data_IF_250661344033
#
_entry.id   IF_250661344033
#
_cell.length_a   1.000
_cell.length_b   1.000
_cell.length_c   1.000
_cell.angle_alpha   90.00
_cell.angle_beta   90.00
_cell.angle_gamma   90.00
#
_symmetry.space_group_name_H-M   'P 1'
#
loop_
_entity.id
_entity.type
_entity.pdbx_description
1 polymer ?
2 polymer ?
3 polymer ?
4 non-polymer ?
5 non-polymer ?
6 non-polymer ?
7 water ?
#
loop_
_entity_poly.entity_id
_entity_poly.type
_entity_poly.pdbx_seq_one_letter_code
_entity_poly.pdbx_strand_id
1 'polydeoxyribonucleotide' '(DG)(DG)(DG)(DG)(DT)(DG)(DT)(DG)(DG)(DT)(DA)(DG)' ?
2 'polydeoxyribonucleotide' '(DA)(DT)(DC)(DG)(DC)(DT)(DA)(DC)(DC)(DA)(DC)(DA)(DC)(DC)(DC)(DC)(DT)' ?
#
# COMPACT_ATOMS: atom_id res chain seq x y z
N UNK C 11 -18.26 13.05 -21.02
CA UNK C 11 -17.62 11.96 -20.27
C UNK C 11 -16.95 12.50 -19.02
N UNK C 12 -17.11 13.80 -18.76
CA UNK C 12 -16.47 14.46 -17.63
C UNK C 12 -17.49 14.64 -16.51
N UNK C 13 -17.09 14.27 -15.30
CA UNK C 13 -17.97 14.25 -14.13
C UNK C 13 -17.35 15.16 -13.08
N UNK C 14 -18.03 16.26 -12.74
CA UNK C 14 -17.52 17.21 -11.76
C UNK C 14 -17.90 16.77 -10.35
N UNK C 15 -17.29 17.39 -9.34
CA UNK C 15 -17.46 16.84 -7.99
C UNK C 15 -18.86 17.08 -7.45
N UNK C 16 -19.63 18.00 -8.05
CA UNK C 16 -21.01 18.19 -7.62
C UNK C 16 -21.99 17.32 -8.37
N UNK C 17 -21.50 16.49 -9.26
CA UNK C 17 -22.32 15.50 -9.96
C UNK C 17 -22.51 14.26 -9.08
N UNK C 18 -23.73 13.72 -8.99
CA UNK C 18 -23.92 12.53 -8.15
C UNK C 18 -23.04 11.35 -8.54
N UNK C 19 -22.55 11.29 -9.78
CA UNK C 19 -21.73 10.18 -10.23
C UNK C 19 -20.24 10.36 -9.92
N UNK C 20 -19.85 11.42 -9.21
CA UNK C 20 -18.43 11.73 -9.08
C UNK C 20 -17.67 10.64 -8.32
N UNK C 21 -18.19 10.22 -7.15
CA UNK C 21 -17.49 9.22 -6.36
C UNK C 21 -17.27 7.95 -7.16
N UNK C 22 -18.30 7.50 -7.86
CA UNK C 22 -18.17 6.29 -8.66
C UNK C 22 -17.11 6.46 -9.73
N UNK C 23 -17.12 7.59 -10.44
CA UNK C 23 -16.17 7.77 -11.53
C UNK C 23 -14.75 7.95 -11.01
N UNK C 24 -14.59 8.71 -9.92
CA UNK C 24 -13.25 8.89 -9.36
C UNK C 24 -12.66 7.57 -8.89
N UNK C 25 -13.42 6.81 -8.10
CA UNK C 25 -12.91 5.54 -7.62
C UNK C 25 -12.64 4.57 -8.77
N UNK C 26 -13.44 4.62 -9.84
CA UNK C 26 -13.19 3.75 -10.99
C UNK C 26 -11.85 4.04 -11.66
N UNK C 27 -11.39 5.29 -11.58
CA UNK C 27 -10.15 5.70 -12.23
C UNK C 27 -8.95 5.70 -11.30
N UNK C 28 -9.17 5.71 -9.98
CA UNK C 28 -8.09 5.99 -9.04
C UNK C 28 -7.32 4.72 -8.69
N UNK C 29 -6.05 4.67 -9.05
CA UNK C 29 -5.21 3.53 -8.69
C UNK C 29 -5.13 3.36 -7.18
N UNK C 30 -5.07 4.47 -6.43
CA UNK C 30 -4.89 4.34 -5.00
C UNK C 30 -6.17 3.83 -4.34
N UNK C 31 -7.33 4.20 -4.88
CA UNK C 31 -8.57 3.61 -4.38
C UNK C 31 -8.56 2.10 -4.61
N UNK C 32 -8.14 1.67 -5.80
CA UNK C 32 -8.09 0.24 -6.09
C UNK C 32 -7.14 -0.47 -5.14
N UNK C 33 -5.96 0.12 -4.95
CA UNK C 33 -4.91 -0.44 -4.04
C UNK C 33 -5.52 -0.75 -2.67
N UNK C 34 -6.26 0.21 -2.10
CA UNK C 34 -6.88 0.03 -0.79
C UNK C 34 -8.03 -0.95 -0.85
N UNK C 35 -8.86 -0.87 -1.89
CA UNK C 35 -10.04 -1.75 -1.96
C UNK C 35 -9.62 -3.20 -2.13
N UNK C 36 -8.64 -3.45 -3.00
CA UNK C 36 -8.09 -4.78 -3.16
C UNK C 36 -7.56 -5.34 -1.85
N UNK C 37 -6.76 -4.55 -1.13
CA UNK C 37 -6.20 -5.02 0.12
C UNK C 37 -7.30 -5.34 1.13
N UNK C 38 -8.32 -4.49 1.20
CA UNK C 38 -9.45 -4.75 2.09
C UNK C 38 -10.14 -6.06 1.73
N UNK C 39 -10.33 -6.32 0.44
CA UNK C 39 -10.97 -7.56 0.02
C UNK C 39 -10.12 -8.76 0.39
N UNK C 40 -8.79 -8.67 0.18
CA UNK C 40 -7.91 -9.79 0.51
C UNK C 40 -7.95 -10.09 2.01
N UNK C 41 -8.04 -9.03 2.82
CA UNK C 41 -8.10 -9.18 4.29
C UNK C 41 -9.39 -9.92 4.67
N UNK C 42 -10.52 -9.47 4.11
CA UNK C 42 -11.82 -10.11 4.36
C UNK C 42 -11.82 -11.56 3.90
N UNK C 43 -11.22 -11.83 2.74
CA UNK C 43 -11.15 -13.19 2.25
C UNK C 43 -10.36 -14.09 3.19
N UNK C 44 -9.21 -13.60 3.68
CA UNK C 44 -8.43 -14.36 4.66
C UNK C 44 -9.26 -14.66 5.91
N UNK C 45 -9.95 -13.67 6.45
CA UNK C 45 -10.70 -13.89 7.68
C UNK C 45 -11.84 -14.87 7.46
N UNK C 46 -12.51 -14.79 6.30
CA UNK C 46 -13.63 -15.69 6.04
C UNK C 46 -13.16 -17.12 5.81
N UNK C 47 -12.02 -17.28 5.13
CA UNK C 47 -11.50 -18.61 4.87
C UNK C 47 -10.92 -19.26 6.11
N UNK C 48 -10.73 -18.51 7.19
CA UNK C 48 -10.11 -19.01 8.40
C UNK C 48 -10.99 -18.87 9.64
N UNK C 49 -12.29 -18.62 9.47
CA UNK C 49 -13.16 -18.36 10.63
C UNK C 49 -13.13 -19.54 11.60
N UNK C 50 -13.06 -20.77 11.07
CA UNK C 50 -13.01 -21.96 11.90
C UNK C 50 -11.63 -22.59 11.96
N UNK C 51 -10.81 -22.39 10.92
CA UNK C 51 -9.42 -22.82 10.98
C UNK C 51 -8.69 -22.06 12.09
N UNK C 52 -7.55 -22.61 12.50
CA UNK C 52 -6.67 -21.90 13.43
C UNK C 52 -5.25 -21.94 12.90
N UNK C 53 -5.12 -21.64 11.61
CA UNK C 53 -3.86 -21.42 10.93
C UNK C 53 -3.16 -20.19 11.52
N UNK C 54 -2.07 -20.42 12.25
CA UNK C 54 -1.28 -19.37 12.87
C UNK C 54 0.03 -20.00 13.34
N UNK C 55 1.07 -19.18 13.37
CA UNK C 55 2.38 -19.62 13.85
C UNK C 55 2.37 -19.63 15.37
N UNK C 56 2.95 -20.66 15.97
CA UNK C 56 3.09 -20.73 17.41
C UNK C 56 4.57 -20.60 17.81
N UNK C 57 4.79 -20.45 19.12
CA UNK C 57 6.15 -20.35 19.64
C UNK C 57 6.97 -21.59 19.34
N UNK C 58 6.32 -22.74 19.22
CA UNK C 58 7.02 -23.98 18.96
C UNK C 58 7.53 -24.09 17.54
N UNK C 59 7.05 -23.24 16.63
CA UNK C 59 7.37 -23.37 15.22
C UNK C 59 8.64 -22.63 14.87
N UNK C 60 9.49 -23.27 14.08
CA UNK C 60 10.59 -22.60 13.40
C UNK C 60 10.17 -22.44 11.95
N UNK C 61 10.31 -21.24 11.40
CA UNK C 61 9.70 -20.96 10.12
C UNK C 61 10.70 -20.28 9.19
N UNK C 62 10.41 -20.40 7.89
CA UNK C 62 11.09 -19.66 6.83
C UNK C 62 10.06 -18.77 6.15
N UNK C 63 10.47 -17.55 5.80
CA UNK C 63 9.60 -16.59 5.14
C UNK C 63 9.96 -16.54 3.67
N UNK C 64 8.95 -16.67 2.81
CA UNK C 64 9.07 -16.42 1.38
C UNK C 64 8.21 -15.19 1.11
N UNK C 65 8.86 -14.06 0.87
CA UNK C 65 8.20 -12.80 0.56
C UNK C 65 8.21 -12.60 -0.96
N UNK C 66 7.02 -12.63 -1.56
CA UNK C 66 6.85 -12.79 -3.00
C UNK C 66 6.14 -11.58 -3.55
N UNK C 67 6.63 -11.02 -4.67
CA UNK C 67 6.07 -9.77 -5.15
C UNK C 67 6.25 -9.68 -6.67
N UNK C 68 5.20 -9.27 -7.38
CA UNK C 68 5.29 -9.07 -8.83
C UNK C 68 6.27 -7.95 -9.16
N UNK C 69 7.10 -8.17 -10.17
CA UNK C 69 7.95 -7.09 -10.70
C UNK C 69 7.06 -6.14 -11.50
N UNK C 70 7.30 -4.85 -11.34
CA UNK C 70 6.57 -3.72 -11.94
C UNK C 70 5.14 -4.13 -12.30
N UNK C 71 4.35 -4.44 -11.27
CA UNK C 71 3.07 -5.09 -11.51
C UNK C 71 2.19 -4.46 -12.59
N UNK C 72 1.79 -3.19 -12.41
CA UNK C 72 0.88 -2.60 -13.40
C UNK C 72 1.53 -2.54 -14.77
N UNK C 73 2.83 -2.23 -14.85
CA UNK C 73 3.47 -2.14 -16.17
C UNK C 73 3.50 -3.51 -16.85
N UNK C 74 3.80 -4.57 -16.10
CA UNK C 74 3.82 -5.91 -16.68
C UNK C 74 2.45 -6.30 -17.20
N UNK C 75 1.43 -6.16 -16.37
CA UNK C 75 0.09 -6.59 -16.76
C UNK C 75 -0.45 -5.71 -17.89
N UNK C 76 -0.30 -4.37 -17.75
CA UNK C 76 -0.75 -3.48 -18.82
C UNK C 76 -0.06 -3.79 -20.14
N UNK C 77 1.20 -4.21 -20.08
CA UNK C 77 1.90 -4.58 -21.30
C UNK C 77 1.33 -5.87 -21.87
N UNK C 78 1.21 -6.91 -21.04
CA UNK C 78 0.69 -8.18 -21.50
C UNK C 78 -0.73 -8.04 -22.05
N UNK C 79 -1.49 -7.08 -21.52
CA UNK C 79 -2.88 -6.87 -21.90
C UNK C 79 -3.07 -5.69 -22.85
N UNK C 80 -2.00 -5.19 -23.47
CA UNK C 80 -2.09 -3.95 -24.22
C UNK C 80 -2.92 -4.12 -25.48
N UNK C 81 -3.52 -3.02 -25.92
CA UNK C 81 -4.36 -3.00 -27.11
C UNK C 81 -3.49 -3.07 -28.36
N UNK C 82 -4.14 -3.25 -29.51
CA UNK C 82 -3.39 -3.39 -30.76
C UNK C 82 -2.66 -2.10 -31.12
N UNK C 83 -3.11 -0.96 -30.60
CA UNK C 83 -2.37 0.30 -30.80
C UNK C 83 -0.94 0.22 -30.28
N UNK C 84 -0.66 -0.69 -29.33
CA UNK C 84 0.67 -0.84 -28.76
C UNK C 84 1.30 -2.20 -29.09
N UNK C 85 0.82 -2.87 -30.15
CA UNK C 85 1.29 -4.22 -30.45
C UNK C 85 2.80 -4.29 -30.61
N UNK C 86 3.41 -3.26 -31.21
CA UNK C 86 4.84 -3.30 -31.50
C UNK C 86 5.70 -2.93 -30.30
N UNK C 87 5.09 -2.51 -29.20
CA UNK C 87 5.83 -2.16 -28.00
C UNK C 87 6.59 -3.39 -27.51
N UNK C 88 7.82 -3.17 -27.03
CA UNK C 88 8.78 -4.21 -26.63
C UNK C 88 9.13 -4.03 -25.15
N UNK C 89 8.66 -4.96 -24.30
CA UNK C 89 8.84 -4.82 -22.85
C UNK C 89 10.30 -4.90 -22.42
N UNK C 90 11.16 -5.54 -23.20
CA UNK C 90 12.58 -5.67 -22.80
C UNK C 90 13.44 -4.55 -23.38
N UNK C 91 12.90 -3.80 -24.33
CA UNK C 91 13.70 -2.76 -24.97
C UNK C 91 13.16 -1.35 -24.78
N UNK C 92 11.82 -1.17 -24.53
CA UNK C 92 11.24 0.16 -24.46
C UNK C 92 11.05 0.60 -23.01
N UNK C 93 11.21 1.90 -22.71
CA UNK C 93 10.82 2.38 -21.37
C UNK C 93 9.31 2.58 -21.33
N UNK C 94 8.65 1.88 -20.41
CA UNK C 94 7.20 1.77 -20.38
C UNK C 94 6.68 2.26 -19.04
N UNK C 95 5.64 3.10 -19.07
CA UNK C 95 4.93 3.54 -17.88
C UNK C 95 3.45 3.27 -18.07
N UNK C 96 2.74 3.26 -16.94
CA UNK C 96 1.28 3.22 -16.91
C UNK C 96 0.82 4.52 -16.27
N UNK C 97 -0.04 5.27 -16.96
CA UNK C 97 -0.57 6.49 -16.35
C UNK C 97 -1.81 6.91 -17.13
N UNK C 98 -2.55 7.87 -16.55
CA UNK C 98 -3.73 8.44 -17.19
C UNK C 98 -3.37 9.50 -18.23
N UNK C 99 -2.34 10.30 -17.96
CA UNK C 99 -2.16 11.53 -18.72
C UNK C 99 -0.83 11.69 -19.42
N UNK C 100 -0.44 12.94 -19.64
CA UNK C 100 0.72 13.27 -20.45
C UNK C 100 1.69 14.22 -19.79
N UNK C 101 1.31 14.85 -18.67
CA UNK C 101 2.17 15.85 -18.05
C UNK C 101 2.28 15.61 -16.56
N UNK C 102 1.39 16.24 -15.77
CA UNK C 102 1.47 16.11 -14.32
C UNK C 102 0.60 14.95 -13.84
N UNK C 103 0.82 13.80 -14.48
CA UNK C 103 0.10 12.55 -14.25
C UNK C 103 1.06 11.55 -13.62
N UNK C 104 0.62 10.89 -12.56
CA UNK C 104 1.48 9.96 -11.84
C UNK C 104 1.81 8.73 -12.68
N UNK C 105 3.07 8.30 -12.64
CA UNK C 105 3.45 7.02 -13.18
C UNK C 105 3.11 5.97 -12.13
N UNK C 106 2.08 5.16 -12.41
CA UNK C 106 1.68 4.12 -11.46
C UNK C 106 2.73 3.03 -11.37
N UNK C 107 3.33 2.67 -12.50
CA UNK C 107 4.34 1.63 -12.57
C UNK C 107 5.18 1.92 -13.79
N UNK C 108 6.48 1.62 -13.68
CA UNK C 108 7.34 1.71 -14.84
C UNK C 108 8.19 0.45 -14.88
N UNK C 109 8.53 0.02 -16.09
CA UNK C 109 9.32 -1.19 -16.22
C UNK C 109 10.79 -0.89 -15.94
N UNK C 110 11.60 -1.95 -15.91
CA UNK C 110 12.97 -1.78 -15.45
C UNK C 110 13.85 -1.13 -16.50
N UNK C 111 13.43 -1.12 -17.76
CA UNK C 111 14.09 -0.30 -18.77
C UNK C 111 13.98 1.17 -18.40
N UNK C 112 12.75 1.62 -18.10
CA UNK C 112 12.55 3.00 -17.69
C UNK C 112 13.33 3.30 -16.43
N UNK C 113 13.39 2.35 -15.49
CA UNK C 113 14.11 2.59 -14.25
C UNK C 113 15.61 2.70 -14.47
N UNK C 114 16.14 2.10 -15.54
CA UNK C 114 17.56 2.25 -15.81
C UNK C 114 17.93 3.69 -16.17
N UNK C 115 16.95 4.53 -16.48
CA UNK C 115 17.17 5.95 -16.72
C UNK C 115 16.93 6.80 -15.48
N UNK C 116 16.52 6.20 -14.37
CA UNK C 116 16.22 6.94 -13.16
C UNK C 116 14.75 7.21 -12.92
N UNK C 117 13.88 6.75 -13.84
CA UNK C 117 12.45 6.92 -13.64
C UNK C 117 11.98 6.02 -12.50
N UNK C 118 11.01 6.50 -11.73
CA UNK C 118 10.53 5.81 -10.54
C UNK C 118 9.02 5.83 -10.53
N UNK C 119 8.41 4.81 -9.93
CA UNK C 119 6.98 4.87 -9.65
C UNK C 119 6.67 6.15 -8.89
N UNK C 120 5.56 6.79 -9.25
CA UNK C 120 5.11 8.00 -8.58
C UNK C 120 5.64 9.29 -9.19
N UNK C 121 6.64 9.24 -10.04
CA UNK C 121 7.06 10.44 -10.76
C UNK C 121 5.96 10.88 -11.72
N UNK C 122 5.90 12.19 -11.96
CA UNK C 122 5.05 12.71 -13.02
C UNK C 122 5.67 12.38 -14.38
N UNK C 123 4.81 12.10 -15.35
CA UNK C 123 5.26 11.85 -16.72
C UNK C 123 6.19 12.98 -17.18
N UNK C 124 5.79 14.22 -16.94
CA UNK C 124 6.61 15.37 -17.33
C UNK C 124 8.04 15.27 -16.80
N UNK C 125 8.20 14.83 -15.54
CA UNK C 125 9.55 14.67 -14.99
C UNK C 125 10.27 13.50 -15.64
N UNK C 126 9.58 12.38 -15.85
CA UNK C 126 10.21 11.18 -16.42
C UNK C 126 10.72 11.40 -17.84
N UNK C 127 9.94 12.12 -18.65
CA UNK C 127 10.33 12.35 -20.04
C UNK C 127 11.68 13.05 -20.13
N UNK C 128 12.00 13.90 -19.16
CA UNK C 128 13.25 14.66 -19.22
C UNK C 128 14.47 13.81 -18.97
N UNK C 129 14.29 12.62 -18.40
CA UNK C 129 15.40 11.74 -18.08
C UNK C 129 15.80 10.85 -19.25
N UNK C 130 15.08 10.91 -20.32
CA UNK C 130 15.36 10.07 -21.47
C UNK C 130 16.30 10.79 -22.43
N UNK C 131 17.38 10.16 -22.87
CA UNK C 131 18.24 10.77 -23.89
C UNK C 131 17.46 10.96 -25.18
N UNK C 132 17.97 11.85 -26.03
CA UNK C 132 17.30 12.17 -27.28
C UNK C 132 17.15 10.91 -28.13
N UNK C 133 15.99 10.78 -28.76
CA UNK C 133 15.69 9.63 -29.59
C UNK C 133 15.02 8.48 -28.87
N UNK C 134 15.07 8.51 -27.53
CA UNK C 134 14.40 7.47 -26.68
C UNK C 134 13.00 7.98 -26.36
N UNK C 135 11.96 7.20 -26.70
CA UNK C 135 10.60 7.63 -26.49
C UNK C 135 9.95 6.84 -25.36
N UNK C 136 9.29 7.56 -24.45
CA UNK C 136 8.51 6.93 -23.40
C UNK C 136 7.23 6.34 -23.98
N UNK C 137 6.93 5.09 -23.63
CA UNK C 137 5.67 4.47 -23.99
C UNK C 137 4.73 4.54 -22.79
N UNK C 138 3.56 5.15 -22.98
CA UNK C 138 2.58 5.28 -21.91
C UNK C 138 1.40 4.37 -22.21
N UNK C 139 1.17 3.41 -21.33
CA UNK C 139 0.07 2.46 -21.46
C UNK C 139 -1.06 2.81 -20.51
N UNK C 140 -2.29 2.55 -20.91
CA UNK C 140 -3.43 2.76 -20.03
C UNK C 140 -3.52 1.70 -18.94
N UNK C 141 -4.24 2.05 -17.87
CA UNK C 141 -4.57 1.08 -16.84
C UNK C 141 -5.49 -0.01 -17.37
N UNK C 142 -5.33 -1.22 -16.81
CA UNK C 142 -6.19 -2.37 -17.08
C UNK C 142 -6.59 -2.94 -15.72
N UNK C 143 -7.51 -2.26 -15.02
CA UNK C 143 -7.73 -2.54 -13.61
C UNK C 143 -8.28 -3.95 -13.41
N UNK C 144 -9.22 -4.37 -14.25
CA UNK C 144 -9.82 -5.69 -14.05
C UNK C 144 -8.80 -6.79 -14.30
N UNK C 145 -7.88 -6.58 -15.25
CA UNK C 145 -6.86 -7.59 -15.49
C UNK C 145 -5.80 -7.59 -14.39
N UNK C 146 -5.50 -6.43 -13.79
CA UNK C 146 -4.68 -6.45 -12.58
C UNK C 146 -5.28 -7.43 -11.57
N UNK C 147 -6.59 -7.33 -11.38
CA UNK C 147 -7.24 -8.19 -10.36
C UNK C 147 -7.20 -9.67 -10.80
N UNK C 148 -7.45 -9.94 -12.08
CA UNK C 148 -7.41 -11.33 -12.54
C UNK C 148 -6.03 -11.94 -12.37
N UNK C 149 -4.97 -11.17 -12.68
CA UNK C 149 -3.62 -11.69 -12.49
C UNK C 149 -3.33 -11.97 -11.01
N UNK C 150 -3.80 -11.07 -10.13
CA UNK C 150 -3.66 -11.29 -8.69
C UNK C 150 -4.36 -12.58 -8.26
N UNK C 151 -5.57 -12.81 -8.77
CA UNK C 151 -6.27 -14.07 -8.50
C UNK C 151 -5.43 -15.29 -8.88
N UNK C 152 -4.84 -15.26 -10.08
CA UNK C 152 -3.99 -16.36 -10.51
C UNK C 152 -2.81 -16.54 -9.56
N UNK C 153 -2.22 -15.43 -9.12
CA UNK C 153 -1.14 -15.42 -8.14
C UNK C 153 -1.54 -16.15 -6.87
N UNK C 154 -2.61 -15.69 -6.23
CA UNK C 154 -3.00 -16.27 -4.94
C UNK C 154 -3.48 -17.71 -5.10
N UNK C 155 -4.15 -18.02 -6.21
CA UNK C 155 -4.56 -19.40 -6.45
C UNK C 155 -3.33 -20.30 -6.59
N UNK C 156 -2.31 -19.83 -7.31
CA UNK C 156 -1.10 -20.63 -7.46
C UNK C 156 -0.41 -20.87 -6.12
N UNK C 157 -0.33 -19.83 -5.28
CA UNK C 157 0.34 -19.99 -4.00
C UNK C 157 -0.30 -21.10 -3.17
N UNK C 158 -1.63 -21.13 -3.14
CA UNK C 158 -2.37 -22.16 -2.39
C UNK C 158 -2.15 -23.53 -3.00
N UNK C 159 -2.20 -23.62 -4.33
CA UNK C 159 -2.15 -24.90 -5.03
C UNK C 159 -0.81 -25.59 -4.83
N UNK C 160 0.26 -24.82 -4.65
CA UNK C 160 1.58 -25.41 -4.49
C UNK C 160 1.70 -26.27 -3.25
N UNK C 161 0.87 -25.99 -2.23
CA UNK C 161 0.86 -26.78 -0.99
C UNK C 161 2.26 -26.86 -0.36
N UNK C 162 2.92 -25.71 -0.27
CA UNK C 162 4.24 -25.64 0.35
C UNK C 162 4.27 -24.70 1.54
N UNK C 163 3.20 -23.95 1.80
CA UNK C 163 3.16 -22.95 2.86
C UNK C 163 2.14 -23.33 3.90
N UNK C 164 2.50 -23.08 5.17
CA UNK C 164 1.56 -23.26 6.26
C UNK C 164 0.65 -22.04 6.43
N UNK C 165 1.14 -20.87 6.03
CA UNK C 165 0.39 -19.63 6.19
C UNK C 165 0.72 -18.69 5.04
N UNK C 166 -0.31 -18.17 4.40
CA UNK C 166 -0.18 -17.27 3.24
C UNK C 166 -0.84 -15.97 3.64
N UNK C 167 -0.05 -14.91 3.78
CA UNK C 167 -0.56 -13.65 4.28
C UNK C 167 -0.64 -12.65 3.15
N UNK C 168 -1.82 -12.13 2.81
CA UNK C 168 -1.89 -11.11 1.75
C UNK C 168 -1.28 -9.80 2.24
N UNK C 169 -0.36 -9.26 1.45
CA UNK C 169 0.16 -7.93 1.70
C UNK C 169 -0.51 -6.90 0.80
N UNK C 170 -0.69 -7.26 -0.48
CA UNK C 170 -1.23 -6.35 -1.46
C UNK C 170 -1.75 -7.17 -2.64
N UNK C 171 -2.29 -6.46 -3.63
CA UNK C 171 -2.75 -7.09 -4.87
C UNK C 171 -1.65 -7.94 -5.50
N UNK C 172 -0.39 -7.54 -5.34
CA UNK C 172 0.71 -8.21 -6.03
C UNK C 172 1.77 -8.76 -5.08
N UNK C 173 1.46 -8.96 -3.80
CA UNK C 173 2.52 -9.25 -2.85
C UNK C 173 1.97 -10.08 -1.70
N UNK C 174 2.69 -11.13 -1.32
CA UNK C 174 2.26 -11.94 -0.20
C UNK C 174 3.45 -12.39 0.62
N UNK C 175 3.20 -12.62 1.91
CA UNK C 175 4.20 -13.18 2.82
C UNK C 175 3.77 -14.61 3.11
N UNK C 176 4.62 -15.55 2.73
CA UNK C 176 4.28 -16.96 2.73
C UNK C 176 5.22 -17.67 3.69
N UNK C 177 4.66 -18.42 4.62
CA UNK C 177 5.40 -18.94 5.78
C UNK C 177 5.43 -20.46 5.67
N UNK C 178 6.62 -21.03 5.78
CA UNK C 178 6.81 -22.47 5.76
C UNK C 178 7.44 -22.90 7.08
N UNK C 179 6.74 -23.77 7.81
CA UNK C 179 7.22 -24.27 9.10
C UNK C 179 8.13 -25.46 8.85
N UNK C 180 9.30 -25.44 9.47
CA UNK C 180 10.31 -26.48 9.29
C UNK C 180 10.31 -27.36 10.53
N UNK C 181 9.91 -28.62 10.44
CA UNK C 181 9.98 -29.51 11.60
C UNK C 181 11.43 -29.70 12.05
N UNK C 182 11.61 -29.91 13.36
CA UNK C 182 12.96 -30.04 13.92
C UNK C 182 13.70 -31.24 13.36
N UNK C 183 12.97 -32.27 12.94
CA UNK C 183 13.52 -33.47 12.31
C UNK C 183 13.93 -33.26 10.86
N UNK C 184 13.75 -32.07 10.31
CA UNK C 184 14.04 -31.79 8.91
C UNK C 184 15.26 -30.88 8.84
N UNK C 185 16.15 -31.16 7.88
CA UNK C 185 17.32 -30.34 7.66
C UNK C 185 17.04 -29.45 6.44
N UNK C 186 16.73 -28.19 6.70
CA UNK C 186 16.53 -27.24 5.64
C UNK C 186 17.88 -26.82 5.06
N UNK C 187 17.93 -26.64 3.74
CA UNK C 187 19.14 -26.23 3.07
C UNK C 187 18.84 -25.16 2.04
N UNK C 188 19.89 -24.42 1.67
CA UNK C 188 19.82 -23.45 0.59
C UNK C 188 19.33 -24.09 -0.70
N UNK C 189 19.78 -25.31 -0.99
CA UNK C 189 19.38 -25.96 -2.24
C UNK C 189 17.87 -26.22 -2.27
N UNK C 190 17.30 -26.67 -1.15
CA UNK C 190 15.86 -26.87 -1.12
C UNK C 190 15.13 -25.53 -1.19
N UNK C 191 15.65 -24.51 -0.53
CA UNK C 191 15.00 -23.20 -0.61
C UNK C 191 15.09 -22.61 -2.01
N UNK C 192 16.23 -22.78 -2.67
CA UNK C 192 16.36 -22.31 -4.05
C UNK C 192 15.40 -23.03 -4.98
N UNK C 193 15.24 -24.35 -4.80
CA UNK C 193 14.30 -25.07 -5.66
C UNK C 193 12.87 -24.63 -5.42
N UNK C 194 12.51 -24.32 -4.17
CA UNK C 194 11.17 -23.81 -3.90
C UNK C 194 10.97 -22.45 -4.55
N UNK C 195 11.94 -21.55 -4.43
CA UNK C 195 11.86 -20.25 -5.10
C UNK C 195 11.66 -20.41 -6.60
N UNK C 196 12.41 -21.33 -7.23
CA UNK C 196 12.30 -21.49 -8.67
C UNK C 196 10.95 -22.10 -9.05
N UNK C 197 10.45 -23.04 -8.25
CA UNK C 197 9.11 -23.57 -8.48
C UNK C 197 8.06 -22.47 -8.40
N UNK C 198 8.12 -21.66 -7.34
CA UNK C 198 7.19 -20.57 -7.17
C UNK C 198 7.23 -19.64 -8.38
N UNK C 199 8.44 -19.21 -8.76
CA UNK C 199 8.57 -18.27 -9.88
C UNK C 199 8.05 -18.85 -11.19
N UNK C 200 8.36 -20.12 -11.47
CA UNK C 200 7.89 -20.69 -12.73
C UNK C 200 6.39 -20.93 -12.73
N UNK C 201 5.85 -21.42 -11.61
CA UNK C 201 4.42 -21.68 -11.56
C UNK C 201 3.62 -20.38 -11.64
N UNK C 202 4.12 -19.29 -11.04
CA UNK C 202 3.39 -18.04 -11.17
C UNK C 202 3.53 -17.47 -12.57
N UNK C 203 4.72 -17.61 -13.17
CA UNK C 203 4.92 -17.17 -14.55
C UNK C 203 3.94 -17.88 -15.49
N UNK C 204 3.80 -19.19 -15.33
CA UNK C 204 2.83 -19.92 -16.16
C UNK C 204 1.40 -19.53 -15.81
N UNK C 205 1.08 -19.46 -14.52
CA UNK C 205 -0.30 -19.25 -14.11
C UNK C 205 -0.82 -17.87 -14.45
N UNK C 206 0.07 -16.89 -14.54
CA UNK C 206 -0.31 -15.53 -14.88
C UNK C 206 -0.08 -15.20 -16.34
N UNK C 207 0.31 -16.19 -17.15
CA UNK C 207 0.53 -15.98 -18.58
C UNK C 207 1.60 -14.92 -18.84
N UNK C 208 2.67 -14.94 -18.05
CA UNK C 208 3.84 -14.16 -18.40
C UNK C 208 4.28 -13.10 -17.42
N UNK C 209 3.65 -12.94 -16.26
CA UNK C 209 4.17 -12.01 -15.27
C UNK C 209 5.28 -12.67 -14.45
N UNK C 210 6.22 -11.85 -13.98
CA UNK C 210 7.34 -12.34 -13.17
C UNK C 210 7.17 -11.89 -11.73
N UNK C 211 7.60 -12.73 -10.80
CA UNK C 211 7.71 -12.33 -9.41
C UNK C 211 9.16 -12.49 -8.97
N UNK C 212 9.56 -11.66 -8.03
CA UNK C 212 10.80 -11.88 -7.31
C UNK C 212 10.47 -12.34 -5.89
N UNK C 213 11.47 -12.95 -5.24
CA UNK C 213 11.25 -13.59 -3.95
C UNK C 213 12.42 -13.28 -3.02
N UNK C 214 12.11 -12.88 -1.79
CA UNK C 214 13.08 -12.85 -0.71
C UNK C 214 12.79 -13.97 0.26
N UNK C 215 13.84 -14.70 0.64
CA UNK C 215 13.68 -15.88 1.48
C UNK C 215 14.61 -15.75 2.68
N UNK C 216 14.05 -15.80 3.88
CA UNK C 216 14.87 -15.65 5.07
C UNK C 216 14.15 -16.23 6.28
N UNK C 217 14.79 -16.06 7.43
CA UNK C 217 14.27 -16.49 8.75
C UNK C 217 13.73 -15.30 9.58
N UNK C 218 13.63 -14.11 8.99
CA UNK C 218 12.88 -13.03 9.59
C UNK C 218 12.09 -12.32 8.50
N UNK C 219 11.03 -11.63 8.92
CA UNK C 219 10.25 -10.83 7.97
C UNK C 219 11.10 -9.71 7.38
N UNK C 220 11.91 -9.04 8.21
CA UNK C 220 12.64 -7.88 7.71
C UNK C 220 13.71 -8.31 6.72
N UNK C 221 14.41 -9.42 6.99
CA UNK C 221 15.42 -9.86 6.03
C UNK C 221 14.78 -10.38 4.76
N UNK C 222 13.58 -10.98 4.85
CA UNK C 222 12.94 -11.43 3.62
C UNK C 222 12.53 -10.25 2.76
N UNK C 223 12.13 -9.15 3.38
CA UNK C 223 11.83 -7.92 2.62
C UNK C 223 13.08 -7.37 1.93
N UNK C 224 14.19 -7.31 2.66
CA UNK C 224 15.43 -6.81 2.06
C UNK C 224 15.91 -7.74 0.96
N UNK C 225 15.89 -9.05 1.23
CA UNK C 225 16.25 -10.03 0.21
C UNK C 225 15.43 -9.85 -1.04
N UNK C 226 14.13 -9.55 -0.89
CA UNK C 226 13.26 -9.32 -2.03
C UNK C 226 13.76 -8.15 -2.87
N UNK C 227 14.11 -7.05 -2.20
CA UNK C 227 14.64 -5.89 -2.94
C UNK C 227 15.91 -6.32 -3.69
N UNK C 228 16.81 -7.02 -3.02
CA UNK C 228 18.04 -7.47 -3.66
C UNK C 228 17.75 -8.38 -4.84
N UNK C 229 16.67 -9.16 -4.77
CA UNK C 229 16.39 -10.12 -5.83
C UNK C 229 15.89 -9.47 -7.11
N UNK C 230 15.30 -8.29 -7.04
CA UNK C 230 14.61 -7.71 -8.19
C UNK C 230 15.61 -7.25 -9.26
N UNK C 231 15.23 -7.33 -10.54
CA UNK C 231 13.98 -7.89 -11.06
C UNK C 231 14.08 -9.37 -11.42
N UNK C 232 12.95 -10.08 -11.36
CA UNK C 232 12.81 -11.44 -11.89
C UNK C 232 13.89 -12.37 -11.32
N UNK C 233 14.06 -12.34 -10.00
CA UNK C 233 15.04 -13.21 -9.38
C UNK C 233 14.61 -13.60 -7.98
N UNK C 234 15.50 -14.32 -7.28
CA UNK C 234 15.26 -14.63 -5.88
C UNK C 234 16.56 -14.47 -5.12
N UNK C 235 16.44 -14.26 -3.82
CA UNK C 235 17.61 -14.12 -2.96
C UNK C 235 17.31 -14.79 -1.63
N UNK C 236 18.25 -15.59 -1.18
CA UNK C 236 18.14 -16.30 0.09
C UNK C 236 19.23 -15.74 1.00
N UNK C 237 18.83 -15.02 2.05
CA UNK C 237 19.78 -14.48 3.02
C UNK C 237 19.20 -14.70 4.42
N UNK C 238 19.72 -15.69 5.12
CA UNK C 238 19.34 -15.99 6.49
C UNK C 238 20.20 -15.18 7.45
N UNK C 239 19.76 -15.09 8.70
CA UNK C 239 20.55 -14.35 9.68
C UNK C 239 21.99 -14.86 9.73
N UNK C 240 22.16 -16.18 9.58
CA UNK C 240 23.48 -16.79 9.56
C UNK C 240 24.34 -16.24 8.42
N UNK C 241 23.72 -15.85 7.30
CA UNK C 241 24.44 -15.42 6.11
C UNK C 241 24.74 -13.93 6.08
N UNK C 242 24.45 -13.18 7.14
CA UNK C 242 24.58 -11.72 7.07
C UNK C 242 26.05 -11.32 6.88
N UNK C 243 26.27 -10.28 6.09
CA UNK C 243 27.62 -9.83 5.77
C UNK C 243 27.62 -8.34 5.49
N UNK C 244 28.81 -7.77 5.51
CA UNK C 244 28.97 -6.36 5.13
C UNK C 244 28.52 -6.13 3.68
N UNK C 245 28.80 -7.10 2.80
CA UNK C 245 28.37 -6.97 1.41
C UNK C 245 26.85 -6.87 1.31
N UNK C 246 26.12 -7.58 2.17
CA UNK C 246 24.67 -7.50 2.18
C UNK C 246 24.21 -6.09 2.56
N UNK C 247 24.63 -5.60 3.74
CA UNK C 247 24.15 -4.32 4.23
C UNK C 247 24.59 -3.16 3.33
N UNK C 248 25.77 -3.28 2.70
CA UNK C 248 26.23 -2.22 1.80
C UNK C 248 25.38 -2.10 0.55
N UNK C 249 24.47 -3.06 0.30
CA UNK C 249 23.67 -3.08 -0.91
C UNK C 249 22.38 -2.27 -0.81
N UNK C 250 22.03 -1.75 0.36
CA UNK C 250 20.72 -1.14 0.58
C UNK C 250 20.85 0.33 0.94
N UNK C 251 19.87 1.11 0.47
CA UNK C 251 19.66 2.48 0.92
C UNK C 251 18.95 2.47 2.27
N UNK C 252 19.00 3.62 2.95
CA UNK C 252 18.41 3.66 4.28
C UNK C 252 16.89 3.48 4.23
N UNK C 253 16.22 4.06 3.24
CA UNK C 253 14.77 3.88 3.14
C UNK C 253 14.39 2.57 2.48
N UNK C 254 15.35 1.67 2.27
CA UNK C 254 14.99 0.28 2.01
C UNK C 254 14.46 -0.40 3.26
N UNK C 255 14.78 0.10 4.45
CA UNK C 255 14.29 -0.53 5.67
C UNK C 255 12.79 -0.30 5.81
N UNK C 256 12.03 -1.32 6.21
CA UNK C 256 10.60 -1.12 6.43
C UNK C 256 10.37 -0.15 7.59
N UNK C 257 9.49 0.82 7.37
CA UNK C 257 9.22 1.83 8.36
C UNK C 257 10.00 3.11 8.18
N UNK C 258 10.98 3.15 7.28
CA UNK C 258 11.77 4.34 7.01
C UNK C 258 11.28 4.95 5.71
N UNK C 259 10.57 6.07 5.81
CA UNK C 259 10.22 6.88 4.68
C UNK C 259 11.04 8.15 4.62
N UNK C 260 10.58 9.10 3.81
CA UNK C 260 11.38 10.28 3.53
C UNK C 260 11.67 11.09 4.79
N UNK C 261 10.70 11.18 5.71
CA UNK C 261 10.92 12.01 6.90
C UNK C 261 11.93 11.35 7.83
N UNK C 262 11.80 10.04 8.04
CA UNK C 262 12.77 9.31 8.86
C UNK C 262 14.14 9.32 8.20
N UNK C 263 14.17 9.15 6.88
CA UNK C 263 15.42 9.20 6.13
C UNK C 263 16.14 10.51 6.38
N UNK C 264 15.42 11.62 6.30
CA UNK C 264 16.06 12.91 6.54
C UNK C 264 16.59 13.02 7.95
N UNK C 265 15.84 12.52 8.93
CA UNK C 265 16.31 12.59 10.32
C UNK C 265 17.55 11.73 10.51
N UNK C 266 17.57 10.52 9.95
CA UNK C 266 18.75 9.68 10.05
C UNK C 266 19.95 10.33 9.37
N UNK C 267 19.74 10.97 8.23
CA UNK C 267 20.84 11.60 7.52
C UNK C 267 21.39 12.79 8.31
N UNK C 268 20.51 13.52 8.98
CA UNK C 268 20.99 14.65 9.78
C UNK C 268 21.73 14.16 11.02
N UNK C 269 21.26 13.07 11.63
CA UNK C 269 21.85 12.62 12.88
C UNK C 269 23.16 11.90 12.68
N UNK C 270 23.29 11.10 11.61
CA UNK C 270 24.44 10.22 11.46
C UNK C 270 25.31 10.58 10.25
N UNK C 271 25.39 11.88 9.91
CA UNK C 271 26.37 12.36 8.95
C UNK C 271 26.17 11.73 7.57
N UNK C 272 24.91 11.72 7.13
CA UNK C 272 24.54 11.30 5.78
C UNK C 272 25.03 9.89 5.40
N UNK C 273 24.65 8.87 6.16
CA UNK C 273 24.97 7.50 5.74
C UNK C 273 24.39 7.23 4.37
N UNK C 274 25.12 6.46 3.54
CA UNK C 274 24.68 6.20 2.18
C UNK C 274 24.32 4.74 1.94
N UNK C 275 24.42 3.90 2.96
CA UNK C 275 23.95 2.53 2.90
C UNK C 275 23.59 2.09 4.29
N UNK C 276 22.86 0.97 4.39
CA UNK C 276 22.58 0.39 5.70
C UNK C 276 23.86 -0.03 6.40
N UNK C 277 24.91 -0.33 5.65
CA UNK C 277 26.19 -0.61 6.29
C UNK C 277 26.75 0.64 6.96
N UNK C 278 26.71 1.79 6.26
CA UNK C 278 27.11 3.05 6.87
C UNK C 278 26.37 3.27 8.17
N UNK C 279 25.04 3.11 8.13
CA UNK C 279 24.23 3.38 9.31
C UNK C 279 24.58 2.44 10.45
N UNK C 280 24.72 1.14 10.15
CA UNK C 280 24.89 0.20 11.26
C UNK C 280 26.27 0.31 11.88
N UNK C 281 27.26 0.81 11.15
CA UNK C 281 28.57 1.04 11.76
C UNK C 281 28.63 2.32 12.57
N UNK C 282 27.69 3.25 12.38
CA UNK C 282 27.75 4.56 13.03
C UNK C 282 26.79 4.71 14.20
N UNK C 283 25.68 3.99 14.20
CA UNK C 283 24.62 4.33 15.13
C UNK C 283 24.92 3.80 16.53
N UNK C 284 24.28 4.43 17.51
CA UNK C 284 24.06 3.91 18.85
C UNK C 284 22.56 3.85 19.06
N UNK C 285 22.09 2.85 19.80
CA UNK C 285 20.63 2.70 20.06
C UNK C 285 20.03 3.99 20.63
N UNK C 286 20.69 4.59 21.60
CA UNK C 286 20.14 5.82 22.21
C UNK C 286 20.09 7.01 21.28
N UNK C 287 21.14 7.23 20.49
CA UNK C 287 21.19 8.37 19.54
C UNK C 287 20.13 8.17 18.46
N UNK C 288 19.83 6.89 18.16
CA UNK C 288 18.83 6.49 17.15
C UNK C 288 17.41 6.70 17.72
N UNK C 289 17.08 6.34 18.91
CA UNK C 289 15.78 6.69 19.46
C UNK C 289 15.61 8.20 19.54
N UNK C 290 16.65 8.92 19.93
CA UNK C 290 16.56 10.37 19.97
C UNK C 290 16.27 10.95 18.60
N UNK C 291 16.78 10.31 17.54
CA UNK C 291 16.65 10.87 16.21
C UNK C 291 15.27 10.63 15.63
N UNK C 292 14.76 9.39 15.74
CA UNK C 292 13.57 9.00 15.00
C UNK C 292 12.44 8.54 15.90
N UNK C 293 12.64 8.48 17.20
CA UNK C 293 11.61 8.03 18.11
C UNK C 293 11.95 6.68 18.74
N UNK C 294 11.35 6.44 19.90
CA UNK C 294 11.75 5.26 20.68
C UNK C 294 11.34 3.96 20.02
N UNK C 295 10.09 3.84 19.56
CA UNK C 295 9.66 2.57 18.98
C UNK C 295 10.27 2.34 17.62
N UNK C 296 10.26 3.36 16.75
CA UNK C 296 10.88 3.21 15.45
C UNK C 296 12.38 3.03 15.58
N UNK C 297 12.99 3.69 16.58
CA UNK C 297 14.41 3.49 16.83
C UNK C 297 14.75 2.07 17.21
N UNK C 298 13.91 1.46 18.06
CA UNK C 298 14.13 0.06 18.42
C UNK C 298 13.90 -0.86 17.22
N UNK C 299 12.88 -0.56 16.41
CA UNK C 299 12.62 -1.33 15.19
C UNK C 299 13.83 -1.34 14.27
N UNK C 300 14.40 -0.17 14.03
CA UNK C 300 15.56 -0.07 13.14
C UNK C 300 16.75 -0.80 13.73
N UNK C 301 16.99 -0.60 15.03
CA UNK C 301 18.09 -1.28 15.69
C UNK C 301 17.98 -2.79 15.54
N UNK C 302 16.80 -3.33 15.78
CA UNK C 302 16.58 -4.76 15.58
C UNK C 302 16.74 -5.15 14.13
N UNK C 303 16.22 -4.31 13.22
CA UNK C 303 16.33 -4.60 11.79
C UNK C 303 17.78 -4.71 11.33
N UNK C 304 18.66 -3.88 11.89
CA UNK C 304 20.06 -3.93 11.51
C UNK C 304 20.78 -5.15 12.06
N UNK C 305 20.12 -5.94 12.91
CA UNK C 305 20.60 -7.25 13.31
C UNK C 305 19.88 -8.35 12.55
N UNK C 306 19.08 -7.98 11.55
CA UNK C 306 18.28 -8.94 10.82
C UNK C 306 17.06 -9.44 11.58
N UNK C 307 16.64 -8.76 12.64
CA UNK C 307 15.61 -9.25 13.54
C UNK C 307 14.33 -8.42 13.45
N UNK C 308 13.18 -9.09 13.59
CA UNK C 308 11.89 -8.42 13.64
C UNK C 308 11.61 -7.87 15.04
N UNK C 309 10.81 -6.81 15.08
CA UNK C 309 10.32 -6.26 16.33
C UNK C 309 9.01 -6.95 16.72
N UNK C 310 8.61 -6.74 17.97
CA UNK C 310 7.41 -7.36 18.49
C UNK C 310 6.19 -7.02 17.65
N UNK C 311 6.07 -5.76 17.21
CA UNK C 311 4.88 -5.36 16.48
C UNK C 311 4.78 -6.09 15.14
N UNK C 312 5.88 -6.18 14.40
CA UNK C 312 5.84 -6.82 13.09
C UNK C 312 5.54 -8.31 13.20
N UNK C 313 5.97 -8.94 14.30
CA UNK C 313 5.73 -10.36 14.51
C UNK C 313 4.27 -10.69 14.78
N UNK C 314 3.45 -9.70 15.13
CA UNK C 314 2.06 -10.01 15.45
C UNK C 314 1.34 -10.64 14.27
N UNK C 315 1.74 -10.30 13.04
CA UNK C 315 1.02 -10.83 11.88
C UNK C 315 1.20 -12.35 11.78
N UNK C 316 2.32 -12.88 12.28
CA UNK C 316 2.55 -14.32 12.23
C UNK C 316 1.78 -15.04 13.33
N UNK C 317 1.74 -14.46 14.52
CA UNK C 317 1.23 -15.16 15.69
C UNK C 317 -0.26 -14.94 15.91
N UNK C 318 -0.84 -13.87 15.37
CA UNK C 318 -2.28 -13.65 15.45
C UNK C 318 -2.74 -12.88 14.21
N UNK C 319 -2.66 -13.51 13.04
CA UNK C 319 -3.05 -12.82 11.80
C UNK C 319 -4.51 -12.39 11.78
N UNK C 320 -5.40 -13.11 12.46
CA UNK C 320 -6.82 -12.74 12.42
C UNK C 320 -7.04 -11.38 13.07
N UNK C 321 -6.33 -11.09 14.17
CA UNK C 321 -6.52 -9.80 14.81
C UNK C 321 -5.79 -8.69 14.06
N UNK C 322 -4.61 -8.98 13.48
CA UNK C 322 -3.91 -7.98 12.69
C UNK C 322 -4.72 -7.61 11.44
N UNK C 323 -5.32 -8.58 10.78
CA UNK C 323 -6.03 -8.31 9.53
C UNK C 323 -7.47 -7.87 9.75
N UNK C 324 -7.95 -7.87 10.99
CA UNK C 324 -9.31 -7.41 11.26
C UNK C 324 -9.41 -5.90 11.10
N UNK C 325 -10.41 -5.48 10.34
CA UNK C 325 -10.61 -4.06 10.08
C UNK C 325 -11.13 -3.34 11.34
N UNK C 326 -10.49 -2.22 11.69
CA UNK C 326 -10.84 -1.46 12.88
C UNK C 326 -11.37 -0.06 12.57
N UNK C 327 -11.32 0.37 11.32
CA UNK C 327 -11.80 1.68 10.93
C UNK C 327 -12.29 1.60 9.49
N UNK C 328 -13.00 2.64 9.05
CA UNK C 328 -13.57 2.66 7.72
C UNK C 328 -13.60 4.12 7.27
N UNK C 329 -13.08 4.40 6.07
CA UNK C 329 -13.01 5.80 5.67
C UNK C 329 -12.94 5.93 4.16
N UNK C 330 -13.24 7.14 3.67
CA UNK C 330 -12.92 7.53 2.30
C UNK C 330 -12.17 8.85 2.33
N UNK C 331 -11.31 9.04 1.33
CA UNK C 331 -10.53 10.25 1.17
C UNK C 331 -10.65 10.71 -0.28
N UNK C 332 -11.00 11.97 -0.50
CA UNK C 332 -11.10 12.51 -1.85
C UNK C 332 -10.36 13.84 -1.86
N UNK C 333 -9.17 13.83 -2.43
CA UNK C 333 -8.31 15.02 -2.45
C UNK C 333 -7.90 15.38 -3.86
N UNK C 334 -8.75 15.04 -4.84
CA UNK C 334 -8.54 15.37 -6.25
C UNK C 334 -9.90 15.71 -6.85
N UNK C 335 -9.97 16.78 -7.64
CA UNK C 335 -11.22 17.19 -8.25
C UNK C 335 -12.18 17.93 -7.34
N UNK C 336 -11.73 18.39 -6.18
CA UNK C 336 -12.62 19.02 -5.21
C UNK C 336 -12.68 20.51 -5.51
N UNK C 337 -13.81 20.97 -6.08
CA UNK C 337 -14.00 22.35 -6.49
C UNK C 337 -15.48 22.69 -6.29
N UNK C 338 -15.80 23.19 -5.10
CA UNK C 338 -17.17 23.50 -4.76
C UNK C 338 -17.37 25.02 -4.71
N UNK C 339 -18.56 25.45 -5.15
CA UNK C 339 -18.91 26.87 -5.18
C UNK C 339 -19.68 27.33 -3.96
N UNK C 340 -20.30 26.43 -3.21
CA UNK C 340 -21.14 26.87 -2.10
C UNK C 340 -21.34 25.71 -1.12
N UNK C 341 -21.89 26.06 0.03
CA UNK C 341 -21.99 25.10 1.12
C UNK C 341 -23.06 24.05 0.84
N UNK C 342 -24.09 24.39 0.04
CA UNK C 342 -25.10 23.41 -0.30
C UNK C 342 -24.47 22.23 -1.03
N UNK C 343 -23.54 22.51 -1.95
CA UNK C 343 -22.93 21.44 -2.72
C UNK C 343 -21.95 20.64 -1.87
N UNK C 344 -21.24 21.30 -0.95
CA UNK C 344 -20.38 20.58 -0.01
C UNK C 344 -21.21 19.62 0.83
N UNK C 345 -22.33 20.10 1.36
CA UNK C 345 -23.16 19.26 2.22
C UNK C 345 -23.68 18.04 1.46
N UNK C 346 -24.10 18.23 0.20
CA UNK C 346 -24.58 17.11 -0.60
C UNK C 346 -23.47 16.10 -0.84
N UNK C 347 -22.23 16.58 -1.05
CA UNK C 347 -21.12 15.66 -1.23
C UNK C 347 -20.85 14.87 0.04
N UNK C 348 -20.90 15.53 1.18
CA UNK C 348 -20.72 14.83 2.45
C UNK C 348 -21.79 13.75 2.60
N UNK C 349 -23.04 14.08 2.23
CA UNK C 349 -24.12 13.09 2.31
C UNK C 349 -23.84 11.90 1.41
N UNK C 350 -23.40 12.14 0.18
CA UNK C 350 -23.07 11.04 -0.71
C UNK C 350 -21.96 10.18 -0.14
N UNK C 351 -20.97 10.82 0.47
CA UNK C 351 -19.88 10.05 1.07
C UNK C 351 -20.35 9.23 2.24
N UNK C 352 -21.24 9.79 3.07
CA UNK C 352 -21.75 9.04 4.22
C UNK C 352 -22.57 7.84 3.74
N UNK C 353 -23.38 8.02 2.69
CA UNK C 353 -24.14 6.92 2.11
C UNK C 353 -23.20 5.81 1.65
N UNK C 354 -22.14 6.18 0.96
CA UNK C 354 -21.16 5.20 0.49
C UNK C 354 -20.54 4.45 1.66
N UNK C 355 -20.12 5.18 2.70
CA UNK C 355 -19.48 4.54 3.84
C UNK C 355 -20.45 3.65 4.59
N UNK C 356 -21.71 4.05 4.69
CA UNK C 356 -22.67 3.24 5.44
C UNK C 356 -23.00 1.96 4.70
N UNK C 357 -22.92 1.96 3.37
CA UNK C 357 -23.05 0.70 2.64
C UNK C 357 -21.93 -0.24 3.02
N UNK C 358 -20.71 0.29 3.07
CA UNK C 358 -19.56 -0.51 3.50
C UNK C 358 -19.73 -0.98 4.93
N UNK C 359 -20.21 -0.11 5.81
CA UNK C 359 -20.39 -0.48 7.21
C UNK C 359 -21.44 -1.56 7.37
N UNK C 360 -22.53 -1.49 6.60
CA UNK C 360 -23.58 -2.49 6.71
C UNK C 360 -23.13 -3.83 6.14
N UNK C 361 -22.25 -3.80 5.14
CA UNK C 361 -21.75 -5.05 4.56
C UNK C 361 -20.98 -5.87 5.59
N UNK C 362 -20.29 -5.20 6.50
CA UNK C 362 -19.52 -5.91 7.52
C UNK C 362 -20.31 -6.01 8.81
N UNK C 363 -21.58 -5.58 8.78
CA UNK C 363 -22.52 -5.76 9.89
C UNK C 363 -21.98 -5.17 11.20
N UNK C 364 -21.67 -3.88 11.15
CA UNK C 364 -21.13 -3.20 12.32
C UNK C 364 -21.78 -1.83 12.42
N UNK C 365 -21.63 -1.20 13.58
CA UNK C 365 -22.01 0.18 13.79
C UNK C 365 -20.74 0.98 14.12
N UNK C 366 -20.88 2.29 14.21
CA UNK C 366 -19.74 3.13 14.56
C UNK C 366 -20.12 4.04 15.72
N UNK C 367 -19.15 4.28 16.61
CA UNK C 367 -19.37 5.15 17.75
C UNK C 367 -18.51 6.39 17.74
N UNK C 368 -17.65 6.57 16.74
CA UNK C 368 -16.79 7.74 16.67
C UNK C 368 -16.52 8.02 15.21
N UNK C 369 -16.66 9.27 14.80
CA UNK C 369 -16.45 9.64 13.40
C UNK C 369 -15.53 10.84 13.36
N UNK C 370 -14.91 11.02 12.19
CA UNK C 370 -13.98 12.13 11.97
C UNK C 370 -14.20 12.72 10.59
N UNK C 371 -14.14 14.03 10.49
CA UNK C 371 -14.06 14.71 9.20
C UNK C 371 -12.72 15.42 9.12
N UNK C 372 -12.03 15.18 8.01
CA UNK C 372 -10.75 15.88 7.75
C UNK C 372 -10.89 16.65 6.44
N UNK C 373 -10.20 17.77 6.33
CA UNK C 373 -10.24 18.51 5.08
C UNK C 373 -8.87 19.09 4.77
N UNK C 374 -8.73 19.39 3.47
CA UNK C 374 -7.53 20.06 2.95
C UNK C 374 -8.02 21.43 2.44
N UNK C 375 -7.42 22.51 2.93
CA UNK C 375 -7.78 23.86 2.50
C UNK C 375 -6.61 24.52 1.78
N UNK C 376 -6.89 25.19 0.67
CA UNK C 376 -5.86 25.90 -0.08
C UNK C 376 -5.06 26.83 0.84
N UNK C 377 -3.73 26.67 0.85
CA UNK C 377 -2.87 27.62 1.54
C UNK C 377 -3.16 29.04 1.05
N UNK C 378 -3.07 30.01 1.98
CA UNK C 378 -3.49 31.37 1.65
C UNK C 378 -2.70 31.94 0.48
N UNK C 379 -1.45 31.54 0.32
CA UNK C 379 -0.60 32.04 -0.76
C UNK C 379 -0.45 31.06 -1.93
N UNK C 380 -1.30 30.03 -2.00
CA UNK C 380 -1.23 29.04 -3.05
C UNK C 380 -2.20 29.35 -4.17
N UNK C 381 -1.81 29.11 -5.42
CA UNK C 381 -2.72 29.43 -6.54
C UNK C 381 -4.03 28.67 -6.44
N UNK C 382 -5.10 29.34 -6.89
CA UNK C 382 -6.43 28.73 -6.92
C UNK C 382 -6.44 27.49 -7.80
N UNK C 383 -5.69 27.51 -8.89
CA UNK C 383 -5.55 26.31 -9.70
C UNK C 383 -4.11 25.84 -9.64
N UNK C 384 -3.86 24.68 -9.06
CA UNK C 384 -2.48 24.27 -8.78
C UNK C 384 -1.82 23.69 -10.02
N UNK C 385 -0.52 23.39 -9.97
CA UNK C 385 0.16 22.82 -11.14
C UNK C 385 -0.53 21.59 -11.71
N UNK C 386 -0.97 20.67 -10.85
CA UNK C 386 -1.66 19.46 -11.29
C UNK C 386 -3.13 19.77 -11.55
N UNK C 387 -3.59 19.48 -12.76
CA UNK C 387 -5.01 19.64 -13.10
C UNK C 387 -5.89 18.95 -12.06
N UNK C 388 -6.79 19.73 -11.47
CA UNK C 388 -7.74 19.28 -10.44
C UNK C 388 -7.06 18.82 -9.16
N UNK C 389 -5.78 19.09 -8.99
CA UNK C 389 -5.10 18.67 -7.78
C UNK C 389 -5.48 19.51 -6.57
N UNK C 390 -5.15 18.99 -5.38
CA UNK C 390 -5.42 19.78 -4.16
C UNK C 390 -4.40 20.91 -4.05
N UNK C 391 -3.23 20.76 -4.66
CA UNK C 391 -2.15 21.74 -4.51
C UNK C 391 -1.66 21.80 -3.06
N UNK C 392 -0.97 22.89 -2.75
CA UNK C 392 -0.47 23.09 -1.39
C UNK C 392 -1.64 23.45 -0.47
N UNK C 393 -1.76 22.67 0.60
CA UNK C 393 -2.91 22.90 1.49
C UNK C 393 -2.57 22.73 2.96
N UNK C 394 -3.40 23.32 3.81
CA UNK C 394 -3.36 23.11 5.24
C UNK C 394 -4.42 22.08 5.58
N UNK C 395 -4.11 21.24 6.56
CA UNK C 395 -4.97 20.14 6.96
C UNK C 395 -5.68 20.48 8.26
N UNK C 396 -6.95 20.09 8.36
CA UNK C 396 -7.77 20.30 9.54
C UNK C 396 -8.55 19.01 9.79
N UNK C 397 -8.74 18.68 11.05
CA UNK C 397 -9.39 17.42 11.41
C UNK C 397 -10.18 17.61 12.70
N UNK C 398 -11.38 17.04 12.76
CA UNK C 398 -12.10 17.03 14.03
C UNK C 398 -12.94 15.75 14.14
N UNK C 399 -13.02 15.20 15.33
CA UNK C 399 -13.72 13.95 15.57
C UNK C 399 -14.86 14.18 16.56
N UNK C 400 -15.78 13.21 16.60
CA UNK C 400 -16.95 13.31 17.46
C UNK C 400 -17.36 11.92 17.92
N UNK C 401 -17.53 11.76 19.23
CA UNK C 401 -18.05 10.53 19.80
C UNK C 401 -19.57 10.56 19.71
N UNK C 402 -20.17 9.49 19.17
CA UNK C 402 -21.61 9.48 18.97
C UNK C 402 -22.39 9.08 20.22
N UNK C 403 -21.74 8.42 21.17
CA UNK C 403 -22.46 7.94 22.33
C UNK C 403 -23.03 6.56 22.02
N UNK C 404 -24.28 6.51 21.58
CA UNK C 404 -24.84 5.24 21.14
C UNK C 404 -24.23 4.87 19.80
N UNK C 405 -23.56 3.71 19.69
CA UNK C 405 -23.11 3.24 18.38
C UNK C 405 -24.27 3.13 17.41
N UNK C 406 -24.04 3.51 16.15
CA UNK C 406 -25.15 3.59 15.21
C UNK C 406 -24.67 3.35 13.79
N UNK C 407 -25.64 2.99 12.93
CA UNK C 407 -25.44 3.00 11.48
C UNK C 407 -26.46 3.92 10.81
N UNK C 408 -27.01 4.87 11.55
CA UNK C 408 -28.12 5.68 11.05
C UNK C 408 -27.59 6.87 10.25
N UNK C 409 -28.02 6.95 8.99
CA UNK C 409 -27.59 8.04 8.13
C UNK C 409 -27.88 9.40 8.74
N UNK C 410 -29.10 9.56 9.26
CA UNK C 410 -29.50 10.86 9.80
C UNK C 410 -28.55 11.35 10.87
N UNK C 411 -28.18 10.46 11.79
CA UNK C 411 -27.27 10.84 12.87
C UNK C 411 -25.89 11.17 12.31
N UNK C 412 -25.35 10.28 11.49
CA UNK C 412 -23.95 10.39 11.08
C UNK C 412 -23.77 11.54 10.11
N UNK C 413 -24.63 11.63 9.10
CA UNK C 413 -24.50 12.71 8.12
C UNK C 413 -24.69 14.06 8.78
N UNK C 414 -25.64 14.18 9.71
CA UNK C 414 -25.84 15.46 10.38
C UNK C 414 -24.59 15.85 11.16
N UNK C 415 -23.97 14.90 11.84
CA UNK C 415 -22.79 15.21 12.63
C UNK C 415 -21.60 15.50 11.73
N UNK C 416 -21.46 14.79 10.61
CA UNK C 416 -20.36 15.13 9.68
C UNK C 416 -20.51 16.55 9.16
N UNK C 417 -21.74 16.96 8.82
CA UNK C 417 -21.93 18.31 8.29
C UNK C 417 -21.67 19.35 9.36
N UNK C 418 -21.97 19.03 10.63
CA UNK C 418 -21.66 19.93 11.73
C UNK C 418 -20.16 20.01 11.94
N UNK C 419 -19.47 18.86 11.87
CA UNK C 419 -18.01 18.86 11.94
C UNK C 419 -17.41 19.76 10.88
N UNK C 420 -17.95 19.73 9.66
CA UNK C 420 -17.45 20.62 8.63
C UNK C 420 -17.65 22.08 9.04
N UNK C 421 -18.84 22.41 9.54
CA UNK C 421 -19.09 23.78 10.01
C UNK C 421 -18.05 24.20 11.03
N UNK C 422 -17.70 23.31 11.97
CA UNK C 422 -16.78 23.72 13.03
C UNK C 422 -15.40 24.03 12.50
N UNK C 423 -15.01 23.48 11.34
CA UNK C 423 -13.67 23.77 10.83
C UNK C 423 -13.59 25.03 9.98
N UNK C 424 -14.71 25.65 9.64
CA UNK C 424 -14.70 26.99 9.07
C UNK C 424 -14.12 27.17 7.68
N UNK C 425 -13.97 26.11 6.89
CA UNK C 425 -13.44 26.23 5.53
C UNK C 425 -14.49 26.80 4.59
N UNK C 426 -14.23 27.96 3.97
CA UNK C 426 -15.13 28.41 2.88
C UNK C 426 -15.18 27.39 1.78
N UNK C 427 -16.36 27.09 1.24
CA UNK C 427 -16.45 26.07 0.18
C UNK C 427 -15.46 26.27 -0.96
N UNK C 428 -15.24 27.50 -1.41
CA UNK C 428 -14.36 27.74 -2.53
C UNK C 428 -12.88 27.57 -2.18
N UNK C 429 -12.53 27.45 -0.91
CA UNK C 429 -11.16 27.13 -0.51
C UNK C 429 -10.94 25.65 -0.27
N UNK C 430 -12.01 24.85 -0.25
CA UNK C 430 -11.87 23.43 0.04
C UNK C 430 -11.19 22.71 -1.12
N UNK C 431 -10.21 21.85 -0.80
CA UNK C 431 -9.49 21.11 -1.82
C UNK C 431 -9.44 19.61 -1.54
N UNK C 432 -10.01 19.16 -0.43
CA UNK C 432 -10.00 17.75 -0.11
C UNK C 432 -10.87 17.45 1.09
N UNK C 433 -11.43 16.23 1.13
CA UNK C 433 -12.33 15.81 2.19
C UNK C 433 -12.08 14.35 2.53
N UNK C 434 -12.03 14.05 3.81
CA UNK C 434 -11.98 12.67 4.28
C UNK C 434 -13.11 12.48 5.29
N UNK C 435 -13.79 11.34 5.18
CA UNK C 435 -14.85 10.97 6.11
C UNK C 435 -14.45 9.65 6.73
N UNK C 436 -14.46 9.57 8.06
CA UNK C 436 -13.93 8.40 8.75
C UNK C 436 -14.90 7.90 9.81
N UNK C 437 -15.05 6.58 9.87
CA UNK C 437 -15.70 5.91 11.00
C UNK C 437 -14.55 5.29 11.80
N UNK C 438 -14.21 5.90 12.94
CA UNK C 438 -12.96 5.56 13.63
C UNK C 438 -13.08 4.33 14.51
N UNK C 439 -14.25 4.15 15.08
CA UNK C 439 -14.45 3.01 16.00
C UNK C 439 -15.64 2.21 15.51
N UNK C 440 -15.47 0.89 15.41
CA UNK C 440 -16.52 0.02 14.93
C UNK C 440 -16.93 -0.93 16.04
N UNK C 441 -18.23 -1.22 16.10
CA UNK C 441 -18.80 -2.04 17.16
C UNK C 441 -19.61 -3.16 16.53
N UNK C 442 -19.46 -4.37 17.07
CA UNK C 442 -20.15 -5.53 16.54
C UNK C 442 -21.65 -5.42 16.70
N UNK C 443 -22.38 -6.05 15.80
CA UNK C 443 -23.83 -6.23 15.92
C UNK C 443 -24.07 -7.70 16.23
N UNK C 444 -24.66 -7.99 17.38
CA UNK C 444 -24.89 -9.35 17.78
C UNK C 444 -26.35 -9.75 17.61
N UNK C 445 -26.67 -11.00 17.94
CA UNK C 445 -28.08 -11.44 17.82
C UNK C 445 -28.99 -10.79 18.84
N UNK C 446 -28.46 -10.31 19.96
CA UNK C 446 -29.24 -9.72 21.04
C UNK C 446 -29.16 -8.20 20.90
N UNK C 447 -30.24 -7.58 20.44
CA UNK C 447 -30.33 -6.12 20.40
C UNK C 447 -31.50 -5.58 21.21
N UNK C 448 -31.98 -6.34 22.18
CA UNK C 448 -32.96 -5.83 23.12
C UNK C 448 -32.26 -4.85 24.04
N UNK C 449 -32.44 -3.56 23.81
CA UNK C 449 -31.53 -2.56 24.38
C UNK C 449 -30.07 -2.98 24.35
X LIG D 1 5.64 -5.29 -6.91
X LIG E 1 3.81 -4.83 -3.89
X LIG F 1 10.95 1.85 3.70
X LIG G 1 10.60 -18.06 -13.74
X LIG G 1 10.88 -19.28 -14.43
X LIG G 1 10.26 -16.93 -14.69
X LIG G 1 10.25 -15.69 -14.00
X LIG G 1 11.19 -16.86 -15.88
X LIG G 1 11.02 -15.65 -16.60
X LIG H 1 4.77 -1.95 -5.93
X LIG H 1 5.01 -3.35 -5.62
X LIG H 1 5.25 -0.99 -4.93
X LIG H 1 5.48 -1.56 -7.30
X LIG H 1 5.77 -2.31 -8.68
X LIG H 1 5.29 -3.66 -8.55
X LIG H 1 5.21 -1.46 -9.85
X LIG H 1 7.35 -2.32 -8.82
X LIG H 1 8.43 -3.24 -8.07
X LIG H 1 7.68 -4.02 -7.03
X LIG H 1 9.08 -4.18 -9.12
X LIG H 1 9.49 -2.28 -7.50
X LIG H 1 3.23 -1.71 -6.17
X LIG H 1 2.41 -2.65 -6.87
X LIG H 1 1.49 -1.91 -7.80
X LIG H 1 0.60 -1.11 -7.00
X LIG H 1 2.19 -0.93 -8.73
X LIG H 1 2.54 -1.54 -9.97
X LIG H 1 1.18 0.18 -8.91
X LIG H 1 0.38 0.15 -7.62
X LIG H 1 0.77 1.21 -6.69
X LIG H 1 0.16 2.45 -6.81
X LIG H 1 -0.68 2.64 -7.67
X LIG H 1 0.51 3.48 -5.93
X LIG H 1 1.47 3.19 -5.06
X LIG H 1 1.78 4.11 -4.30
X LIG H 1 2.14 1.96 -4.88
X LIG H 1 3.20 1.72 -3.84
X LIG H 1 1.82 0.91 -5.76
#
# INVERSE_FOLDING_TARGET
PVNLNNLEAKRIVACDDPDFLTSYFAHSRLHHLSAWKANLKDKFLNENIHKYTKITDKDTYIIFHIDFDCFFATVAYLCRSSSFSACDFKRDPIVVCHGTKNSDIASCNYVARSYGIKNGMWVSQAEKMLPNGIKLISLPYTFEQFQLKSEAFYSTLKRLNIFNLILPISIDEAVCVRIIPDNIHNTNTLNARLCEEIRQEIFQGTNGCTVSIGCSDSLVLARLALKMAKPNGYNITFKSNLSEEFWSSFKLDDLPGVGHSTLSRLESTFDSPHSLNDLRKRYTLDALKASVGSKLGMKIHLALQGQDDEESLKILYDPKEVLQRKSLSIDINWGIRFKNITQVDLFIERGCQYLLEKLNEINKTTSQITLKLMRRCKDAPIEPPKYMGMGRCDSFSRSSRLGIPTNEFGIIATEMKSLYRTLGCPPMELRGLALQFNKLVDVGPDNNQLK
CA CA
CA CA
CA CA
GOL C1 O1 C2 O2 C3 O3
TTP PA O1A O2A O3A PB O1B O2B O3B PG O1G O2G O3G O5' C5' C4' O4' C3' O3' C2' C1' N1 C2 O2 N3 C4 O4 C5 C5M C6
#
